data_IF_348574813127
#
_entry.id   IF_348574813127
#
_cell.length_a   1.000
_cell.length_b   1.000
_cell.length_c   1.000
_cell.angle_alpha   90.00
_cell.angle_beta   90.00
_cell.angle_gamma   90.00
#
_symmetry.space_group_name_H-M   'P 1'
#
loop_
_entity.id
_entity.type
_entity.pdbx_description
1 polymer ?
#
# COMPACT_ATOMS: atom_id res chain seq x y z
N UNK A 1 30.36 -43.75 -6.75
CA UNK A 1 29.90 -42.91 -5.46
C UNK A 1 29.79 -41.55 -5.77
N UNK A 2 30.66 -40.87 -7.62
CA UNK A 2 30.63 -40.06 -7.73
C UNK A 2 29.33 -39.41 -8.18
N UNK A 3 28.28 -39.89 -8.98
CA UNK A 3 27.57 -40.18 -9.69
C UNK A 3 26.81 -39.58 -9.16
N UNK A 4 26.21 -40.07 -8.08
CA UNK A 4 25.33 -40.74 -6.92
C UNK A 4 25.72 -39.07 -6.07
N UNK A 5 26.45 -38.27 -5.32
CA UNK A 5 26.75 -37.25 -5.18
C UNK A 5 26.40 -35.92 -6.00
N UNK A 6 26.63 -36.11 -7.32
CA UNK A 6 26.18 -35.09 -8.47
C UNK A 6 24.62 -35.10 -8.70
N UNK A 7 24.07 -36.46 -8.50
CA UNK A 7 22.46 -36.27 -8.72
C UNK A 7 22.14 -35.67 -7.33
N UNK A 8 22.62 -36.08 -6.57
CA UNK A 8 21.90 -35.47 -4.97
C UNK A 8 22.20 -33.87 -4.95
N UNK A 9 23.34 -33.24 -5.10
CA UNK A 9 23.60 -31.65 -5.44
C UNK A 9 22.34 -31.37 -6.20
N UNK A 10 22.14 -31.86 -7.29
CA UNK A 10 21.98 -31.16 -8.38
C UNK A 10 20.05 -30.79 -8.33
N UNK A 11 19.78 -31.96 -7.66
CA UNK A 11 17.99 -31.93 -6.98
C UNK A 11 17.88 -31.18 -6.12
N UNK A 12 19.17 -30.97 -4.68
CA UNK A 12 18.73 -30.13 -3.58
C UNK A 12 18.77 -28.46 -3.97
N UNK A 13 19.50 -28.07 -4.99
CA UNK A 13 19.57 -26.71 -5.62
C UNK A 13 18.30 -26.51 -6.62
N UNK A 14 18.12 -27.46 -7.52
CA UNK A 14 16.69 -27.14 -8.17
C UNK A 14 15.30 -27.48 -7.48
N UNK A 15 15.33 -28.00 -5.69
CA UNK A 15 14.22 -27.99 -4.99
C UNK A 15 14.36 -26.71 -3.84
N UNK A 16 15.28 -25.80 -3.94
CA UNK A 16 15.29 -24.57 -3.07
C UNK A 16 15.01 -23.72 -3.76
N UNK A 17 14.99 -23.70 -5.54
CA UNK A 17 14.10 -22.31 -6.00
C UNK A 17 12.16 -22.81 -5.94
N UNK A 18 12.06 -24.09 -5.47
CA UNK A 18 10.84 -24.38 -5.80
C UNK A 18 9.77 -24.19 -4.59
N UNK A 19 10.76 -24.31 -3.53
CA UNK A 19 10.04 -24.22 -1.84
C UNK A 19 9.30 -22.48 -1.73
N UNK A 20 8.76 -21.93 -2.66
CA UNK A 20 7.95 -20.84 -2.31
C UNK A 20 8.76 -19.59 -2.07
N UNK A 21 9.89 -18.91 -2.61
CA UNK A 21 10.70 -17.92 -2.43
C UNK A 21 10.09 -16.61 -1.92
N UNK A 22 11.06 -15.60 -1.56
CA UNK A 22 11.11 -14.55 -1.09
C UNK A 22 9.14 -13.97 -1.62
N UNK A 23 8.47 -14.20 0.13
CA UNK A 23 7.43 -13.50 0.26
C UNK A 23 7.18 -12.36 0.72
N UNK A 24 7.03 -11.27 -0.06
CA UNK A 24 7.25 -10.04 0.12
C UNK A 24 5.87 -9.58 1.02
N UNK A 25 6.72 -9.04 2.21
CA UNK A 25 5.69 -8.68 3.23
C UNK A 25 3.97 -7.82 2.70
N UNK A 26 3.69 -8.50 3.68
CA UNK A 26 1.79 -7.94 3.50
C UNK A 26 1.95 -6.73 3.20
N UNK A 27 1.03 -5.90 2.43
CA UNK A 27 1.17 -4.78 2.32
C UNK A 27 -0.01 -4.27 3.49
N UNK A 28 0.35 -3.61 3.88
CA UNK A 28 -0.49 -2.44 5.46
C UNK A 28 -1.54 -1.60 4.73
N UNK A 29 -1.26 -1.17 3.49
CA UNK A 29 -2.88 -0.63 2.87
C UNK A 29 -2.73 -1.22 1.55
N UNK A 30 -4.52 -0.97 1.47
CA UNK A 30 -5.45 -1.12 0.44
C UNK A 30 -6.03 0.04 0.21
N UNK A 31 -5.32 0.75 -1.21
CA UNK A 31 -6.31 1.58 -1.33
C UNK A 31 -6.90 1.47 -2.37
N UNK A 32 -8.23 2.07 -2.20
CA UNK A 32 -9.40 2.31 -3.15
C UNK A 32 -10.12 3.30 -3.92
N UNK A 33 -10.39 3.22 -5.32
CA UNK A 33 -10.35 4.21 -6.27
C UNK A 33 -11.61 5.32 -5.46
N UNK A 34 -11.94 6.50 -5.23
CA UNK A 34 -12.84 7.61 -4.93
C UNK A 34 -13.99 7.33 -5.88
N UNK A 35 -15.10 7.78 -5.63
CA UNK A 35 -16.36 8.13 -6.70
C UNK A 35 -16.23 8.37 -7.39
N UNK A 36 -15.15 9.69 -7.49
CA UNK A 36 -14.98 10.58 -8.78
C UNK A 36 -14.36 10.12 -9.76
N UNK A 37 -13.56 8.64 -9.82
CA UNK A 37 -13.24 8.15 -10.64
C UNK A 37 -14.14 7.06 -11.22
N UNK A 38 -15.13 7.17 -11.42
CA UNK A 38 -16.65 6.04 -11.13
C UNK A 38 -17.23 7.68 -12.27
N UNK A 39 -17.25 8.93 -11.80
CA UNK A 39 -17.74 9.37 -12.75
C UNK A 39 -17.72 9.41 -14.21
N UNK A 40 -19.39 9.99 -14.88
CA UNK A 40 -19.56 9.49 -16.42
C UNK A 40 -18.14 11.14 -17.00
N UNK A 41 -17.48 11.66 -16.68
CA UNK A 41 -16.82 12.82 -16.74
C UNK A 41 -15.05 12.40 -16.76
N UNK A 42 -15.16 11.51 -16.28
CA UNK A 42 -13.85 10.79 -15.71
C UNK A 42 -14.10 9.86 -17.25
N UNK A 43 -14.81 9.60 -17.76
CA UNK A 43 -15.31 8.54 -18.35
C UNK A 43 -13.96 8.52 -20.25
N UNK A 44 -13.65 6.83 -19.35
CA UNK A 44 -12.37 6.19 -20.62
C UNK A 44 -11.28 6.35 -20.55
N UNK A 45 -10.64 7.70 -19.75
CA UNK A 45 -9.44 8.22 -20.03
C UNK A 45 -8.27 7.84 -19.70
N UNK A 46 -8.43 7.06 -18.47
CA UNK A 46 -7.36 6.65 -17.86
C UNK A 46 -7.99 4.89 -17.31
N UNK A 47 -6.75 3.90 -17.51
CA UNK A 47 -6.97 2.54 -16.61
C UNK A 47 -7.05 3.30 -14.90
N UNK A 48 -7.25 2.82 -14.33
CA UNK A 48 -7.34 2.89 -12.78
C UNK A 48 -6.01 2.36 -12.04
N UNK A 49 -5.64 1.50 -12.77
CA UNK A 49 -3.91 0.87 -11.97
C UNK A 49 -3.07 2.26 -12.69
N UNK A 50 -3.37 2.75 -14.05
CA UNK A 50 -2.11 3.49 -14.45
C UNK A 50 -2.36 4.38 -13.67
N UNK A 51 -3.26 5.09 -13.29
CA UNK A 51 -3.54 6.67 -12.83
C UNK A 51 -3.35 6.33 -11.45
N UNK A 52 -3.48 5.63 -10.83
CA UNK A 52 -2.87 5.27 -9.35
C UNK A 52 -1.27 5.25 -9.12
N UNK A 53 -0.35 4.28 -10.51
CA UNK A 53 0.55 4.49 -10.17
C UNK A 53 1.46 6.48 -10.92
N UNK A 54 0.53 6.87 -11.29
CA UNK A 54 1.06 8.34 -11.67
C UNK A 54 1.02 9.42 -10.43
N UNK A 55 -0.13 8.64 -9.64
CA UNK A 55 -0.61 9.64 -8.22
C UNK A 55 0.15 9.37 -6.96
N UNK A 56 0.83 8.07 -7.50
CA UNK A 56 1.73 7.36 -6.26
C UNK A 56 3.19 8.21 -6.51
N UNK A 57 3.44 7.81 -7.57
CA UNK A 57 4.91 8.98 -8.02
C UNK A 57 4.36 10.20 -7.85
N UNK A 58 3.42 10.90 -8.22
CA UNK A 58 3.72 12.54 -7.93
C UNK A 58 3.82 12.54 -6.24
N UNK A 59 3.07 11.77 -5.24
CA UNK A 59 3.18 11.85 -3.78
C UNK A 59 4.26 10.91 -3.43
N UNK A 60 5.70 10.89 -4.23
CA UNK A 60 6.27 9.78 -3.91
C UNK A 60 6.12 8.72 -3.45
N UNK A 61 5.21 8.17 -3.33
CA UNK A 61 5.15 6.45 -3.14
C UNK A 61 5.60 5.43 -4.04
N UNK A 62 6.26 4.45 -3.96
CA UNK A 62 6.65 3.84 -4.79
C UNK A 62 5.40 2.83 -5.10
N UNK A 63 4.92 2.87 -6.27
CA UNK A 63 3.69 1.99 -6.55
C UNK A 63 3.86 0.39 -6.42
N UNK A 64 5.13 -0.15 -6.53
CA UNK A 64 5.34 -1.79 -6.16
C UNK A 64 4.95 -1.83 -4.70
N UNK A 65 4.87 -1.30 -3.92
CA UNK A 65 5.06 -1.00 -2.17
C UNK A 65 3.87 -1.00 -2.13
N UNK A 66 3.45 -0.01 -2.72
CA UNK A 66 1.90 0.41 -2.97
C UNK A 66 1.59 1.29 -1.28
N UNK A 67 2.30 1.63 -0.68
CA UNK A 67 2.06 2.47 0.92
C UNK A 67 3.54 3.24 1.00
N UNK A 68 3.59 4.22 2.08
CA UNK A 68 4.95 4.93 2.61
C UNK A 68 4.30 4.64 3.95
N UNK A 69 5.83 5.16 4.66
CA UNK A 69 6.19 5.02 5.91
C UNK A 69 5.49 6.67 6.21
N UNK A 70 5.63 7.76 5.44
CA UNK A 70 5.04 9.33 5.67
C UNK A 70 4.02 9.48 5.52
N UNK A 71 2.84 9.96 6.41
CA UNK A 71 1.79 10.83 6.80
C UNK A 71 1.89 11.58 5.34
N UNK A 72 2.28 12.33 5.01
CA UNK A 72 2.24 13.40 4.07
C UNK A 72 2.00 13.12 2.68
N UNK A 73 2.59 11.89 2.49
CA UNK A 73 2.56 10.88 1.07
C UNK A 73 1.41 10.50 0.99
N UNK A 74 0.87 9.63 2.09
CA UNK A 74 -0.23 8.89 2.46
C UNK A 74 -1.51 9.81 1.96
N UNK A 75 -1.72 11.11 2.87
CA UNK A 75 -2.77 12.26 2.90
C UNK A 75 -1.95 12.59 1.24
N UNK A 76 -1.54 12.56 0.75
CA UNK A 76 -1.13 13.41 -0.96
C UNK A 76 -2.58 12.51 -1.81
N UNK A 77 -1.95 11.11 -1.36
CA UNK A 77 -2.45 10.33 -2.31
C UNK A 77 -4.02 10.35 -1.87
N UNK A 78 -4.48 10.57 -0.65
CA UNK A 78 -5.86 10.58 0.13
C UNK A 78 -6.31 12.07 -0.73
N UNK A 79 -5.63 12.82 -1.09
CA UNK A 79 -6.59 14.20 -1.21
C UNK A 79 -6.34 14.07 -2.80
N UNK A 80 -5.83 13.18 -3.60
CA UNK A 80 -6.06 12.50 -5.32
C UNK A 80 -7.56 11.84 -5.80
N UNK A 81 -8.13 11.50 -4.11
CA UNK A 81 -8.95 10.80 -3.96
C UNK A 81 -9.09 9.49 -4.04
N UNK A 82 -7.62 9.01 -3.44
CA UNK A 82 -8.09 7.48 -3.42
C UNK A 82 -8.20 7.29 -1.32
N UNK A 83 -8.57 6.20 -0.94
CA UNK A 83 -9.06 5.61 -0.38
C UNK A 83 -8.12 4.64 0.68
N UNK A 84 -7.91 4.48 1.94
CA UNK A 84 -7.77 3.09 2.45
C UNK A 84 -9.05 2.50 2.44
N UNK A 85 -9.23 1.03 2.18
CA UNK A 85 -10.04 0.60 3.00
C UNK A 85 -10.28 0.69 4.39
N UNK A 86 -9.66 0.49 5.31
CA UNK A 86 -9.27 0.88 6.34
C UNK A 86 -10.08 2.04 7.35
N UNK A 87 -10.41 3.00 6.06
CA UNK A 87 -10.80 4.25 6.62
C UNK A 87 -9.81 5.27 6.44
N UNK A 88 -9.88 6.57 6.97
CA UNK A 88 -8.58 7.59 7.10
C UNK A 88 -7.33 7.19 7.18
N UNK A 89 -6.17 7.81 6.08
CA UNK A 89 -4.99 7.58 6.66
C UNK A 89 -4.43 7.73 8.07
N UNK A 90 -5.05 8.70 8.39
CA UNK A 90 -4.47 9.59 9.80
C UNK A 90 -5.44 8.51 10.67
N UNK A 91 -6.46 8.06 10.71
CA UNK A 91 -7.38 6.88 11.47
C UNK A 91 -7.13 5.45 11.56
N UNK A 92 -5.79 5.42 10.86
CA UNK A 92 -4.81 4.11 10.79
C UNK A 92 -4.00 4.13 12.22
N UNK A 93 -3.98 2.99 12.72
CA UNK A 93 -3.07 2.99 13.73
C UNK A 93 -1.85 2.83 13.51
N UNK A 94 -1.11 2.86 12.46
CA UNK A 94 0.63 3.25 12.11
C UNK A 94 0.65 4.55 11.92
N UNK A 95 -0.21 5.58 11.33
CA UNK A 95 -0.41 6.66 11.35
C UNK A 95 -0.75 7.80 12.54
N UNK A 96 -1.20 6.85 14.01
CA UNK A 96 -1.69 7.84 14.48
C UNK A 96 -1.23 8.67 15.38
N UNK A 97 0.28 8.37 15.70
CA UNK A 97 1.20 9.39 16.47
C UNK A 97 2.05 10.43 15.66
N UNK A 98 1.54 10.01 14.19
CA UNK A 98 2.41 11.37 13.33
C UNK A 98 2.27 12.66 13.79
N UNK A 99 3.07 13.49 13.51
CA UNK A 99 2.34 15.03 14.26
C UNK A 99 1.63 15.41 13.00
N UNK A 100 1.63 15.19 11.24
CA UNK A 100 0.99 15.75 10.25
C UNK A 100 -0.49 14.93 10.54
N UNK A 101 -0.66 13.63 11.13
CA UNK A 101 -1.98 13.26 11.27
C UNK A 101 -2.97 13.83 12.48
N UNK A 102 -1.88 14.30 13.54
CA UNK A 102 -2.42 14.66 14.57
C UNK A 102 -3.03 16.21 14.41
N UNK A 103 -2.02 16.73 13.71
CA UNK A 103 -2.57 18.38 13.11
C UNK A 103 -4.34 17.87 12.21
N UNK A 104 -3.99 17.09 11.07
CA UNK A 104 -5.07 16.78 10.64
C UNK A 104 -6.32 16.04 10.85
N UNK A 105 -6.25 15.85 11.75
CA UNK A 105 -7.23 15.16 12.98
C UNK A 105 -7.95 16.66 13.89
N UNK A 106 -7.44 17.21 14.48
CA UNK A 106 -7.64 18.10 14.73
C UNK A 106 -8.50 19.23 13.99
N UNK A 107 -7.72 18.80 12.64
CA UNK A 107 -8.63 20.20 11.56
C UNK A 107 -10.15 19.11 11.32
N UNK A 108 -10.23 18.31 10.90
CA UNK A 108 -10.72 16.90 10.05
C UNK A 108 -11.70 16.17 10.36
N UNK A 109 -10.87 15.50 11.92
CA UNK A 109 -12.00 14.72 12.84
C UNK A 109 -12.26 14.95 14.30
N UNK A 110 -11.99 13.86 15.00
CA UNK A 110 -11.79 13.85 16.35
C UNK A 110 -10.87 13.50 16.90
N UNK A 111 -9.49 14.58 17.27
CA UNK A 111 -8.17 13.75 17.97
C UNK A 111 -8.18 12.81 18.72
N UNK A 112 -8.91 13.20 20.29
CA UNK A 112 -8.78 12.15 20.53
C UNK A 112 -9.70 10.35 20.68
N UNK A 113 -10.58 10.58 19.73
CA UNK A 113 -11.34 9.34 19.45
C UNK A 113 -10.53 8.18 18.57
N UNK A 114 -10.54 7.21 19.13
CA UNK A 114 -9.50 6.08 17.98
C UNK A 114 -10.94 5.12 17.58
N UNK A 115 -10.92 5.11 16.05
CA UNK A 115 -11.98 4.51 15.21
C UNK A 115 -12.04 3.16 15.68
N UNK A 116 -10.67 2.58 15.91
CA UNK A 116 -10.47 1.10 15.87
C UNK A 116 -10.64 0.49 17.49
N UNK A 117 -11.74 -0.23 17.91
CA UNK A 117 -11.62 -1.14 19.33
C UNK A 117 -10.68 -0.94 19.99
N UNK A 118 -10.39 -1.52 21.10
CA UNK A 118 -10.10 -1.47 22.10
C UNK A 118 -9.49 -3.31 21.80
#
# INVERSE_FOLDING_TARGET
MKLLSTILCSIFFLSSCSFGGFKPPKAYYVWLPGKQFYSPAWGKKFDLFTQREIDMHACGIDPILGESGSAEANLCLERKGWYLEGGAVCENKLMWNDPECIKWRAKYSKPGVKPWGK
#
